data_IF_554975768875
#
_entry.id   IF_554975768875
#
_cell.length_a   1.000
_cell.length_b   1.000
_cell.length_c   1.000
_cell.angle_alpha   90.00
_cell.angle_beta   90.00
_cell.angle_gamma   90.00
#
_symmetry.space_group_name_H-M   'P 1'
#
loop_
_entity.id
_entity.type
_entity.pdbx_description
1 polymer ?
#
# COMPACT_ATOMS: atom_id res chain seq x y z
N UNK A 1 -1.89 -9.07 -1.33
CA UNK A 1 -3.54 -9.23 -1.75
C UNK A 1 -3.56 -10.14 -2.75
N UNK A 2 -4.44 -11.08 -2.43
CA UNK A 2 -4.58 -13.03 -3.37
C UNK A 2 -6.26 -13.01 -3.92
N UNK A 3 -5.84 -13.55 -5.30
CA UNK A 3 -6.90 -13.80 -6.26
C UNK A 3 -6.54 -15.47 -5.84
N UNK A 4 -7.51 -16.23 -5.57
CA UNK A 4 -8.07 -17.49 -6.36
C UNK A 4 -8.62 -17.48 -7.27
N UNK A 5 -8.79 -17.83 -8.72
CA UNK A 5 -9.20 -17.88 -9.66
C UNK A 5 -9.83 -19.29 -10.19
N UNK A 6 -10.65 -19.38 -10.06
CA UNK A 6 -11.27 -21.06 -10.55
C UNK A 6 -11.87 -20.68 -11.92
N UNK A 7 -12.08 -21.10 -12.56
CA UNK A 7 -12.15 -21.27 -14.27
C UNK A 7 -13.97 -21.11 -14.35
N UNK A 8 -13.94 -19.77 -15.07
CA UNK A 8 -15.13 -19.34 -15.49
C UNK A 8 -15.36 -19.17 -17.07
N UNK A 9 -16.04 -19.26 -17.74
CA UNK A 9 -16.15 -19.41 -19.67
C UNK A 9 -16.64 -18.19 -20.01
N UNK A 10 -16.29 -17.79 -21.25
CA UNK A 10 -15.87 -16.89 -21.98
C UNK A 10 -17.22 -15.82 -22.07
N UNK A 11 -18.68 -15.85 -21.55
CA UNK A 11 -19.60 -15.26 -21.84
C UNK A 11 -20.45 -14.12 -20.95
N UNK A 12 -19.80 -14.19 -20.05
CA UNK A 12 -20.19 -12.98 -19.35
C UNK A 12 -19.23 -11.70 -19.30
N UNK A 13 -19.32 -11.28 -20.06
CA UNK A 13 -18.80 -9.64 -20.48
C UNK A 13 -20.05 -8.94 -20.98
N UNK A 14 -20.96 -8.71 -19.77
CA UNK A 14 -21.97 -7.62 -19.89
C UNK A 14 -22.40 -7.12 -19.28
N UNK A 15 -22.85 -6.47 -18.09
CA UNK A 15 -23.79 -5.44 -17.33
C UNK A 15 -23.62 -4.67 -16.53
N UNK A 16 -23.34 -3.35 -17.21
CA UNK A 16 -23.50 -2.14 -16.45
C UNK A 16 -24.61 -1.69 -16.01
N UNK A 17 -24.40 -2.30 -14.12
CA UNK A 17 -25.79 -1.75 -13.80
C UNK A 17 -25.53 -1.19 -12.28
N UNK A 18 -25.84 0.12 -11.99
CA UNK A 18 -25.54 0.60 -10.60
C UNK A 18 -25.90 -0.42 -9.45
N UNK A 19 -25.54 -0.88 -8.13
CA UNK A 19 -26.04 -1.71 -7.66
C UNK A 19 -26.22 -0.91 -6.08
N UNK A 20 -27.82 -1.77 -6.30
CA UNK A 20 -28.27 -1.13 -4.61
C UNK A 20 -27.62 -1.09 -3.44
N UNK A 21 -27.78 -0.75 -2.67
CA UNK A 21 -26.64 -0.39 -1.40
C UNK A 21 -27.21 -1.51 -0.26
N UNK A 22 -28.51 -1.93 0.11
CA UNK A 22 -28.58 -3.69 0.23
C UNK A 22 -28.10 -4.69 0.37
N UNK A 23 -28.17 -4.77 -1.67
CA UNK A 23 -27.51 -6.12 -1.85
C UNK A 23 -26.30 -6.13 -1.59
N UNK A 24 -25.66 -4.79 -1.71
CA UNK A 24 -23.79 -3.95 -1.32
C UNK A 24 -23.88 -4.82 0.19
N UNK A 25 -24.36 -4.43 0.97
CA UNK A 25 -24.70 -4.72 2.77
C UNK A 25 -24.93 -6.51 2.70
N UNK A 26 -25.89 -6.75 1.88
CA UNK A 26 -26.02 -8.20 1.87
C UNK A 26 -24.92 -9.53 1.23
N UNK A 27 -24.35 -8.41 0.47
CA UNK A 27 -23.05 -9.25 -0.43
C UNK A 27 -21.68 -9.28 0.82
N UNK A 28 -21.62 -7.91 1.53
CA UNK A 28 -20.55 -7.59 2.39
C UNK A 28 -20.42 -8.62 3.32
N UNK A 29 -21.89 -9.06 4.09
CA UNK A 29 -21.92 -10.13 5.29
C UNK A 29 -21.65 -11.80 4.51
N UNK A 30 -21.82 -12.23 3.11
CA UNK A 30 -21.41 -13.73 3.23
C UNK A 30 -19.88 -13.45 2.68
N UNK A 31 -19.40 -12.53 2.19
CA UNK A 31 -17.92 -12.47 1.87
C UNK A 31 -17.10 -12.45 3.17
N UNK A 32 -17.23 -13.73 3.92
CA UNK A 32 -16.49 -13.46 4.91
C UNK A 32 -14.49 -13.36 4.51
N UNK A 33 -14.43 -12.33 5.18
CA UNK A 33 -13.23 -11.67 4.36
C UNK A 33 -11.64 -12.09 5.37
N UNK A 34 -11.08 -12.79 4.45
CA UNK A 34 -10.05 -13.42 5.36
C UNK A 34 -8.77 -12.80 5.46
N UNK A 35 -8.82 -11.22 6.16
CA UNK A 35 -8.01 -9.90 6.70
C UNK A 35 -7.09 -11.12 7.04
N UNK A 36 -5.76 -10.31 7.51
CA UNK A 36 -4.48 -10.70 7.62
C UNK A 36 -4.66 -11.21 9.36
N UNK A 37 -5.26 -10.00 9.54
CA UNK A 37 -4.99 -9.68 11.15
C UNK A 37 -6.38 -10.66 11.94
N UNK A 38 -7.44 -11.14 11.15
CA UNK A 38 -8.15 -12.56 11.78
C UNK A 38 -7.39 -13.69 11.41
N UNK A 39 -6.56 -13.96 10.35
CA UNK A 39 -5.68 -15.39 10.41
C UNK A 39 -4.96 -15.65 11.32
N UNK A 40 -4.33 -14.22 11.74
CA UNK A 40 -3.27 -14.44 12.75
C UNK A 40 -3.91 -15.10 14.01
N UNK A 41 -5.36 -14.79 14.56
CA UNK A 41 -6.44 -15.32 15.44
C UNK A 41 -6.96 -16.73 15.38
N UNK A 42 -6.55 -17.56 13.92
CA UNK A 42 -6.90 -18.79 13.46
C UNK A 42 -5.65 -19.59 13.09
N UNK A 43 -5.33 -20.56 14.30
CA UNK A 43 -3.69 -21.57 14.19
C UNK A 43 -4.32 -22.90 12.47
N UNK A 44 -5.78 -22.72 12.52
CA UNK A 44 -6.35 -23.54 11.65
C UNK A 44 -6.42 -23.56 10.34
N UNK A 45 -5.97 -22.20 9.91
CA UNK A 45 -5.93 -21.43 8.37
C UNK A 45 -4.79 -21.92 7.95
N UNK A 46 -4.98 -22.34 6.49
CA UNK A 46 -4.20 -22.67 5.91
C UNK A 46 -3.00 -21.75 5.09
N UNK A 47 -3.00 -20.74 5.61
CA UNK A 47 -2.49 -19.84 5.33
C UNK A 47 -1.59 -18.83 6.98
N UNK A 48 -1.81 -19.18 7.76
CA UNK A 48 -1.56 -18.63 8.65
C UNK A 48 0.38 -19.59 9.33
N UNK A 49 0.74 -20.86 9.46
CA UNK A 49 1.43 -20.65 8.59
C UNK A 49 2.78 -20.03 8.42
N UNK A 50 2.65 -19.75 7.48
CA UNK A 50 3.24 -18.70 6.27
C UNK A 50 3.28 -17.46 6.81
N UNK A 51 2.10 -16.35 7.12
CA UNK A 51 1.93 -15.48 7.72
C UNK A 51 3.11 -15.25 9.15
N UNK A 52 2.78 -16.66 9.70
CA UNK A 52 3.33 -16.77 11.21
C UNK A 52 4.87 -16.40 10.36
N UNK A 53 5.41 -17.37 10.36
CA UNK A 53 6.85 -17.12 9.89
C UNK A 53 7.58 -16.02 8.67
N UNK A 54 6.55 -15.07 8.21
CA UNK A 54 6.78 -13.79 7.44
C UNK A 54 6.73 -12.99 8.59
N UNK A 55 6.49 -12.76 9.77
CA UNK A 55 5.83 -11.89 10.31
C UNK A 55 7.17 -10.73 10.78
N UNK A 56 8.28 -11.06 10.11
CA UNK A 56 9.05 -9.83 10.02
C UNK A 56 8.81 -9.02 8.71
N UNK A 57 8.10 -9.36 8.29
CA UNK A 57 7.67 -8.64 6.96
C UNK A 57 6.12 -8.53 6.61
N UNK A 58 5.29 -9.06 6.99
CA UNK A 58 4.08 -9.03 7.15
C UNK A 58 3.57 -9.05 8.53
N UNK A 59 3.35 -7.24 9.27
CA UNK A 59 3.52 -7.01 10.70
C UNK A 59 2.35 -5.81 10.68
N UNK A 60 2.19 -5.74 11.86
CA UNK A 60 1.58 -4.50 12.30
C UNK A 60 2.25 -3.03 12.25
N UNK A 61 3.51 -3.57 12.66
CA UNK A 61 4.48 -2.64 13.02
C UNK A 61 5.49 -2.82 12.36
N UNK A 62 5.52 -2.22 10.95
CA UNK A 62 6.95 -2.33 9.95
C UNK A 62 7.86 -1.30 10.76
N UNK A 63 9.61 -2.03 10.66
CA UNK A 63 10.65 -1.21 11.40
C UNK A 63 10.37 0.23 10.63
N UNK A 64 10.40 1.23 11.32
CA UNK A 64 10.93 2.74 11.49
C UNK A 64 12.36 3.20 11.11
N UNK A 65 13.06 2.46 10.03
CA UNK A 65 13.96 2.49 9.45
C UNK A 65 14.30 3.66 7.94
N UNK A 66 15.08 3.79 7.14
CA UNK A 66 15.63 4.14 6.38
C UNK A 66 15.74 2.68 5.29
N UNK A 67 14.75 2.98 3.88
CA UNK A 67 15.20 1.92 3.20
C UNK A 67 16.71 1.78 2.87
N UNK A 68 16.86 0.47 2.62
CA UNK A 68 18.25 0.19 2.16
C UNK A 68 18.86 1.18 0.74
N UNK A 69 20.03 1.15 0.51
CA UNK A 69 20.02 1.89 -0.38
C UNK A 69 20.38 1.15 -2.00
N UNK A 70 19.28 1.78 -2.54
CA UNK A 70 19.36 0.60 -4.51
C UNK A 70 19.99 1.26 -5.14
N UNK A 71 20.75 2.32 -5.16
CA UNK A 71 21.64 3.39 -6.42
C UNK A 71 20.68 3.95 -6.64
N UNK A 72 19.22 4.13 -6.58
CA UNK A 72 18.19 5.06 -6.71
C UNK A 72 17.47 6.06 -5.84
N UNK A 73 17.56 7.37 -6.20
CA UNK A 73 17.25 8.09 -5.12
C UNK A 73 16.26 9.06 -5.60
N UNK A 74 15.40 9.17 -4.96
CA UNK A 74 14.68 10.21 -4.85
C UNK A 74 14.99 11.81 -5.30
N UNK A 75 14.87 12.32 -6.51
CA UNK A 75 15.25 13.86 -6.76
C UNK A 75 13.92 14.50 -6.67
N UNK A 76 14.23 15.21 -6.61
CA UNK A 76 13.80 16.84 -6.87
C UNK A 76 13.83 17.96 -8.14
N UNK A 77 13.55 17.92 -9.37
CA UNK A 77 14.30 19.19 -10.00
C UNK A 77 13.21 20.07 -9.88
N UNK A 78 14.02 21.39 -9.52
CA UNK A 78 13.67 22.49 -9.70
C UNK A 78 13.60 23.13 -11.65
N UNK A 79 12.85 23.73 -11.95
CA UNK A 79 12.46 24.64 -12.81
C UNK A 79 13.73 25.32 -12.78
N UNK A 80 14.08 25.44 -14.01
CA UNK A 80 15.61 26.37 -14.17
C UNK A 80 15.18 28.26 -13.80
N UNK A 81 16.28 28.07 -12.95
CA UNK A 81 16.30 29.94 -12.17
C UNK A 81 14.93 29.43 -11.20
N UNK A 82 14.61 28.66 -10.91
CA UNK A 82 13.82 28.78 -9.39
C UNK A 82 15.15 29.58 -8.19
N UNK A 83 14.27 30.34 -7.90
CA UNK A 83 15.18 31.03 -6.31
C UNK A 83 15.20 29.77 -5.22
N UNK A 84 14.06 30.19 -4.46
CA UNK A 84 13.55 29.38 -3.29
C UNK A 84 12.32 29.10 -3.01
N UNK A 85 11.74 28.41 -2.87
CA UNK A 85 10.18 28.31 -2.42
C UNK A 85 10.17 28.42 -0.56
N UNK A 86 9.89 29.76 -0.07
CA UNK A 86 9.50 29.79 1.09
C UNK A 86 7.91 30.07 2.23
N UNK A 87 7.62 29.44 2.52
CA UNK A 87 6.01 29.72 3.07
C UNK A 87 6.15 29.48 4.71
N UNK A 88 5.94 30.40 5.51
CA UNK A 88 6.69 30.51 6.58
C UNK A 88 5.32 29.49 7.36
N UNK A 89 5.55 29.17 8.79
CA UNK A 89 4.86 28.37 9.61
C UNK A 89 3.61 29.19 10.01
N UNK A 90 2.80 28.55 9.55
CA UNK A 90 0.93 29.23 10.13
C UNK A 90 0.95 29.39 11.85
N UNK A 91 0.60 30.05 12.96
CA UNK A 91 0.08 29.78 14.09
C UNK A 91 -0.98 28.25 13.72
N UNK A 92 -0.56 27.70 14.79
CA UNK A 92 -1.26 26.80 14.78
C UNK A 92 -1.73 26.28 16.31
N UNK A 93 -2.53 26.00 16.72
CA UNK A 93 -3.17 25.51 17.85
C UNK A 93 -2.07 24.56 18.76
N UNK A 94 -1.74 24.76 20.28
CA UNK A 94 -0.88 24.11 20.77
C UNK A 94 -0.97 22.62 20.99
N UNK A 95 -2.29 21.83 21.11
CA UNK A 95 -2.22 20.45 20.44
C UNK A 95 -1.41 20.06 19.46
N UNK A 96 -1.64 21.10 18.30
CA UNK A 96 -1.23 20.28 17.32
C UNK A 96 0.49 20.87 17.11
N UNK A 97 1.24 21.73 17.94
CA UNK A 97 2.40 21.95 17.64
C UNK A 97 2.82 20.53 18.73
N UNK A 98 2.53 20.09 19.66
CA UNK A 98 3.26 19.37 20.52
C UNK A 98 2.89 17.66 19.65
N UNK A 99 1.82 17.70 18.80
CA UNK A 99 2.07 16.38 18.06
C UNK A 99 2.94 16.35 17.11
N UNK A 100 3.03 17.99 16.41
CA UNK A 100 4.14 17.96 15.50
C UNK A 100 5.72 17.56 16.21
N UNK A 101 5.63 18.76 17.09
CA UNK A 101 6.84 18.01 17.38
C UNK A 101 7.36 16.70 18.40
N UNK A 102 6.35 16.07 18.64
CA UNK A 102 6.58 14.44 18.88
C UNK A 102 6.81 13.61 17.93
N UNK A 103 6.29 13.80 16.72
CA UNK A 103 6.66 13.22 15.44
C UNK A 103 7.84 13.23 15.05
N UNK A 104 8.26 14.66 14.97
CA UNK A 104 9.73 14.89 14.61
C UNK A 104 10.93 14.72 15.41
N UNK A 105 10.66 14.51 16.50
CA UNK A 105 11.90 13.59 17.85
C UNK A 105 11.50 12.26 17.40
N UNK A 106 10.59 11.59 17.69
CA UNK A 106 10.63 10.22 17.10
C UNK A 106 11.41 10.11 15.51
N UNK A 107 10.72 10.60 14.61
CA UNK A 107 11.48 11.00 13.62
C UNK A 107 13.13 10.92 13.25
N UNK A 108 13.38 11.91 13.70
CA UNK A 108 14.89 12.14 14.03
C UNK A 108 15.82 10.93 15.00
N UNK A 109 15.27 10.92 16.00
CA UNK A 109 15.61 9.38 16.69
C UNK A 109 15.85 8.26 15.56
N UNK A 110 14.79 8.40 14.23
CA UNK A 110 15.00 6.74 13.84
C UNK A 110 15.88 7.01 12.86
N UNK A 111 16.11 8.56 12.48
CA UNK A 111 17.03 8.93 11.32
C UNK A 111 16.74 9.42 9.71
N UNK A 112 14.90 9.78 10.17
CA UNK A 112 14.11 9.64 8.60
C UNK A 112 14.24 11.25 8.55
N UNK A 113 14.62 12.20 9.50
CA UNK A 113 14.26 13.25 9.36
C UNK A 113 15.72 14.29 10.06
N UNK A 114 16.04 14.81 10.05
CA UNK A 114 17.55 16.14 10.10
C UNK A 114 17.24 17.51 9.83
N UNK A 115 18.22 17.87 11.27
CA UNK A 115 17.95 19.57 10.94
C UNK A 115 18.96 19.79 9.57
N UNK A 116 17.91 20.68 9.33
CA UNK A 116 18.28 21.49 7.54
C UNK A 116 18.77 23.01 7.90
N UNK A 117 19.83 23.44 7.00
CA UNK A 117 20.16 24.44 6.76
C UNK A 117 18.91 25.11 5.38
N UNK A 118 18.28 24.22 4.62
CA UNK A 118 17.72 24.82 3.34
C UNK A 118 16.72 25.98 3.01
N UNK A 119 17.10 26.72 2.48
CA UNK A 119 16.41 27.92 1.93
C UNK A 119 15.01 27.80 1.16
N UNK A 120 14.20 26.76 1.34
CA UNK A 120 13.26 26.11 1.15
C UNK A 120 12.41 26.07 2.36
N UNK A 121 11.32 26.71 2.93
CA UNK A 121 10.60 26.10 3.76
C UNK A 121 9.18 26.21 3.66
N UNK A 122 8.49 24.96 3.92
CA UNK A 122 7.05 24.71 3.43
C UNK A 122 6.32 24.42 5.24
N UNK A 123 5.09 24.69 5.30
CA UNK A 123 4.53 24.87 6.54
C UNK A 123 4.05 23.35 7.19
N UNK A 124 4.09 23.13 7.87
CA UNK A 124 3.50 21.63 8.84
C UNK A 124 2.15 21.99 9.41
N UNK A 125 1.34 20.83 9.18
CA UNK A 125 0.13 20.97 10.07
C UNK A 125 -0.82 19.45 10.14
N UNK A 126 -1.37 19.26 11.21
CA UNK A 126 -2.53 18.55 11.51
C UNK A 126 -3.74 18.25 10.80
N UNK A 127 -4.37 16.85 10.61
CA UNK A 127 -5.65 16.92 10.16
C UNK A 127 -6.19 15.78 10.22
N UNK A 128 -7.37 15.50 11.45
CA UNK A 128 -7.86 14.43 12.07
C UNK A 128 -7.92 13.35 10.35
N UNK A 129 -7.67 12.28 11.29
CA UNK A 129 -8.41 11.02 10.25
C UNK A 129 -9.75 10.64 10.96
N UNK A 130 -10.38 9.88 10.18
CA UNK A 130 -11.93 9.46 10.85
C UNK A 130 -12.10 8.67 12.10
N UNK A 131 -11.01 8.20 12.14
CA UNK A 131 -10.63 7.02 13.26
C UNK A 131 -9.70 7.73 14.59
N UNK A 132 -9.75 9.50 14.31
CA UNK A 132 -9.46 10.47 15.28
C UNK A 132 -7.89 11.17 15.57
N UNK A 133 -7.08 9.93 14.29
CA UNK A 133 -5.87 9.75 14.92
C UNK A 133 -5.18 11.01 13.46
N UNK A 134 -4.31 12.02 14.84
CA UNK A 134 -3.59 13.04 13.59
C UNK A 134 -2.76 12.27 12.39
N UNK A 135 -2.95 13.12 11.38
CA UNK A 135 -1.99 12.67 10.34
C UNK A 135 -1.48 14.36 9.85
N UNK A 136 -0.22 14.30 10.00
CA UNK A 136 1.15 15.41 9.82
C UNK A 136 0.65 16.04 8.15
N UNK A 137 0.53 16.48 7.84
CA UNK A 137 0.63 17.32 6.16
C UNK A 137 1.69 18.47 6.25
N UNK A 138 3.00 18.22 4.95
CA UNK A 138 3.22 18.92 4.48
C UNK A 138 2.49 19.98 3.46
N UNK A 139 2.59 20.99 3.22
CA UNK A 139 2.29 21.93 2.00
C UNK A 139 2.84 22.52 1.26
N UNK A 140 3.33 21.33 0.34
CA UNK A 140 3.89 21.24 -0.12
C UNK A 140 4.15 22.46 -1.65
N UNK A 141 2.63 23.14 -1.38
CA UNK A 141 1.84 23.45 -2.99
C UNK A 141 2.63 24.40 -3.82
N UNK A 142 3.98 24.97 -2.93
CA UNK A 142 4.51 26.07 -3.62
C UNK A 142 5.69 25.52 -4.42
N UNK A 143 5.91 24.66 -3.33
CA UNK A 143 7.56 23.83 -4.29
C UNK A 143 7.02 23.20 -4.99
N UNK A 144 6.19 21.98 -5.08
CA UNK A 144 5.46 21.31 -6.67
C UNK A 144 5.08 22.20 -7.64
N UNK A 145 4.54 23.54 -7.61
CA UNK A 145 4.39 24.46 -8.45
C UNK A 145 5.82 24.80 -9.38
N UNK A 146 7.12 24.80 -8.33
CA UNK A 146 8.03 25.35 -9.12
C UNK A 146 9.23 23.92 -9.32
N UNK A 147 8.62 22.61 -9.33
CA UNK A 147 9.45 21.21 -10.07
C UNK A 147 8.97 21.40 -11.33
N UNK A 148 9.85 20.72 -11.93
CA UNK A 148 9.54 19.83 -12.81
C UNK A 148 8.77 18.92 -13.34
N UNK A 149 7.63 18.84 -13.89
CA UNK A 149 6.94 17.35 -14.06
C UNK A 149 7.44 16.72 -14.19
N UNK A 150 7.61 15.01 -13.59
CA UNK A 150 8.03 14.30 -13.67
C UNK A 150 7.13 13.28 -14.58
N UNK A 151 7.80 12.77 -15.96
CA UNK A 151 6.89 12.23 -16.70
C UNK A 151 6.94 10.70 -17.14
N UNK A 152 6.97 10.31 -16.05
CA UNK A 152 6.81 8.63 -15.62
C UNK A 152 5.34 8.47 -16.36
N UNK A 153 5.25 7.30 -17.08
CA UNK A 153 4.19 6.88 -17.58
C UNK A 153 3.25 6.32 -16.44
N UNK A 154 2.29 6.45 -15.60
CA UNK A 154 1.55 5.55 -14.97
C UNK A 154 0.86 4.90 -15.70
N UNK A 155 0.79 3.66 -15.19
CA UNK A 155 -0.23 2.60 -16.22
C UNK A 155 -1.72 3.18 -15.77
N UNK A 156 -2.38 3.23 -16.53
CA UNK A 156 -3.78 3.17 -16.27
C UNK A 156 -4.56 1.96 -15.59
N UNK A 157 -5.82 2.19 -14.21
CA UNK A 157 -5.90 1.11 -13.90
C UNK A 157 -6.59 -0.47 -14.93
N UNK A 158 -6.93 0.60 -15.66
CA UNK A 158 -7.76 -0.85 -17.05
C UNK A 158 -6.90 -1.83 -17.33
N UNK A 159 -5.77 -1.07 -18.00
CA UNK A 159 -4.15 -1.68 -18.46
C UNK A 159 -3.84 -2.72 -17.53
N UNK A 160 -3.71 -2.79 -16.34
CA UNK A 160 -3.35 -3.55 -15.18
C UNK A 160 -4.35 -4.76 -15.11
N UNK A 161 -5.64 -4.34 -15.04
CA UNK A 161 -6.85 -5.61 -14.71
C UNK A 161 -6.67 -6.45 -15.54
N UNK A 162 -6.33 -5.55 -16.96
CA UNK A 162 -6.37 -6.75 -18.40
C UNK A 162 -5.05 -7.49 -18.60
N UNK A 163 -4.01 -6.62 -17.56
CA UNK A 163 -2.58 -7.42 -17.56
C UNK A 163 -3.00 -8.82 -16.60
N UNK A 164 -3.33 -8.67 -15.72
CA UNK A 164 -3.71 -9.83 -14.56
C UNK A 164 -3.35 -11.33 -15.16
N UNK A 165 -4.38 -11.64 -15.98
CA UNK A 165 -4.42 -12.66 -16.74
C UNK A 165 -2.93 -13.27 -17.32
N UNK A 166 -2.16 -12.40 -17.98
CA UNK A 166 -1.08 -12.37 -18.40
C UNK A 166 0.20 -12.45 -17.72
N UNK A 167 -0.05 -11.72 -16.24
CA UNK A 167 1.30 -11.92 -15.29
C UNK A 167 1.42 -13.22 -14.59
N UNK A 168 2.42 -14.07 -14.36
CA UNK A 168 2.80 -15.13 -13.94
C UNK A 168 2.51 -15.60 -12.86
N UNK A 169 1.98 -14.96 -11.74
CA UNK A 169 1.32 -14.92 -10.45
C UNK A 169 0.96 -13.61 -9.77
N UNK A 170 2.07 -12.25 -10.22
CA UNK A 170 2.24 -11.35 -8.89
C UNK A 170 2.15 -10.20 -10.35
N UNK A 171 1.06 -9.04 -9.82
CA UNK A 171 1.77 -7.83 -10.42
C UNK A 171 1.57 -6.70 -9.46
N UNK A 172 2.01 -5.89 -9.34
CA UNK A 172 1.96 -4.76 -8.61
C UNK A 172 1.85 -3.26 -9.58
N UNK A 173 0.91 -2.67 -8.36
CA UNK A 173 0.11 -1.31 -8.39
C UNK A 173 0.68 -0.27 -7.49
N UNK A 174 1.45 1.01 -7.43
CA UNK A 174 2.26 1.52 -6.48
C UNK A 174 2.45 0.43 -5.17
N UNK A 175 1.62 1.24 -3.89
CA UNK A 175 1.78 0.02 -2.75
C UNK A 175 1.08 -1.03 -2.70
N UNK A 176 -0.10 -1.29 -3.40
CA UNK A 176 -0.83 -3.09 -3.82
C UNK A 176 -0.08 -3.94 -4.68
N UNK A 177 0.42 -4.98 -3.83
CA UNK A 177 0.99 -6.78 -4.88
C UNK A 177 -0.21 -7.29 -4.58
N UNK A 178 -0.61 -7.48 -6.19
CA UNK A 178 -1.91 -8.57 -6.55
C UNK A 178 -1.07 -10.01 -6.67
N UNK A 179 -1.24 -11.22 -5.85
CA UNK A 179 -1.21 -12.75 -5.86
C UNK A 179 -2.19 -13.11 -6.40
N UNK A 180 -1.88 -14.30 -7.42
CA UNK A 180 -3.10 -14.64 -8.42
C UNK A 180 -2.36 -15.94 -8.59
N UNK A 181 -3.22 -17.13 -8.69
CA UNK A 181 -2.47 -18.92 -8.11
C UNK A 181 -3.92 -19.47 -9.12
N UNK A 182 -3.37 -20.67 -9.69
CA UNK A 182 -4.28 -21.77 -10.66
C UNK A 182 -3.77 -22.99 -10.34
N UNK A 183 -4.41 -24.34 -10.22
CA UNK A 183 -4.31 -25.35 -9.84
C UNK A 183 -3.08 -25.61 -11.14
N UNK A 184 -2.28 -26.56 -11.20
CA UNK A 184 -0.53 -26.37 -12.01
C UNK A 184 -0.63 -27.91 -11.10
N UNK A 185 0.52 -28.90 -11.79
CA UNK A 185 1.07 -30.11 -11.92
C UNK A 185 0.74 -30.63 -11.05
N UNK A 186 -0.81 -31.24 -10.64
CA UNK A 186 -1.30 -31.96 -9.79
C UNK A 186 -1.58 -31.29 -8.31
N UNK A 187 -1.08 -30.18 -8.48
CA UNK A 187 -1.27 -29.66 -6.56
C UNK A 187 -2.36 -28.82 -7.05
N UNK A 188 -3.46 -28.31 -5.63
CA UNK A 188 -4.56 -27.63 -5.72
C UNK A 188 -4.08 -26.29 -6.24
N UNK A 189 -5.15 -25.15 -6.12
CA UNK A 189 -4.78 -23.69 -6.51
C UNK A 189 -4.54 -23.36 -4.98
N UNK A 190 -5.11 -23.76 -3.77
CA UNK A 190 -4.26 -23.37 -2.28
C UNK A 190 -2.82 -23.38 -2.08
N UNK A 191 -2.68 -24.95 -3.01
CA UNK A 191 -0.97 -25.20 -2.33
C UNK A 191 0.31 -24.48 -3.38
N UNK A 192 -0.40 -24.07 -4.59
CA UNK A 192 -0.03 -23.27 -5.65
C UNK A 192 0.56 -21.87 -4.79
N UNK A 193 -0.66 -21.66 -4.42
CA UNK A 193 -1.06 -20.03 -3.86
C UNK A 193 -0.26 -19.51 -2.51
N UNK A 194 0.31 -20.28 -2.05
CA UNK A 194 0.84 -20.59 -0.26
C UNK A 194 2.60 -20.56 -0.90
N UNK A 195 3.03 -21.45 -2.35
CA UNK A 195 4.17 -21.23 -3.04
C UNK A 195 4.43 -19.70 -3.43
N UNK A 196 3.15 -19.19 -4.23
CA UNK A 196 3.81 -18.07 -5.03
C UNK A 196 3.72 -16.97 -3.83
N UNK A 197 3.04 -16.82 -2.85
CA UNK A 197 3.08 -15.96 -1.45
C UNK A 197 4.18 -15.89 -0.58
N UNK A 198 5.29 -17.35 -0.77
CA UNK A 198 6.45 -18.12 0.07
C UNK A 198 7.22 -16.81 -0.92
N UNK A 199 7.50 -17.14 -2.06
CA UNK A 199 7.96 -16.32 -3.49
C UNK A 199 7.94 -14.97 -2.85
N UNK A 200 7.23 -14.04 -3.16
CA UNK A 200 6.55 -13.09 -2.77
C UNK A 200 7.38 -12.08 -1.56
N UNK A 201 7.16 -13.13 -0.65
CA UNK A 201 7.60 -12.49 0.97
C UNK A 201 8.86 -12.95 1.09
N UNK A 202 10.07 -13.86 0.11
CA UNK A 202 11.03 -13.79 0.03
C UNK A 202 11.80 -12.52 -0.39
N UNK A 203 10.92 -11.83 -1.81
CA UNK A 203 11.08 -10.77 -2.13
C UNK A 203 11.61 -9.62 -1.52
N UNK A 204 10.02 -9.74 -1.33
CA UNK A 204 9.80 -8.43 0.21
C UNK A 204 11.01 -8.73 1.06
N UNK A 205 11.36 -9.75 2.07
CA UNK A 205 12.29 -9.79 2.93
C UNK A 205 13.73 -9.13 2.19
N UNK A 206 14.34 -10.03 1.27
CA UNK A 206 15.71 -9.51 0.72
C UNK A 206 15.29 -8.24 0.47
N UNK A 207 14.54 -7.18 -0.29
CA UNK A 207 14.36 -6.21 -0.03
C UNK A 207 13.76 -5.13 0.83
N UNK A 208 13.86 -5.49 1.90
CA UNK A 208 13.20 -4.54 2.96
C UNK A 208 11.86 -4.25 3.17
N UNK A 209 11.04 -4.55 2.17
CA UNK A 209 9.72 -4.49 1.93
C UNK A 209 8.87 -4.91 3.14
N UNK A 210 7.88 -4.14 3.34
CA UNK A 210 6.97 -4.55 4.54
C UNK A 210 5.49 -4.08 4.33
N UNK A 211 4.76 -5.42 4.25
CA UNK A 211 3.74 -5.58 4.66
C UNK A 211 2.68 -4.96 5.44
N UNK A 212 1.69 -4.33 5.61
CA UNK A 212 0.48 -4.03 6.97
C UNK A 212 -0.44 -5.08 6.83
N UNK A 213 -0.13 -6.21 8.05
CA UNK A 213 -1.03 -7.13 7.96
C UNK A 213 -2.58 -6.97 8.31
N UNK A 214 -3.03 -5.46 8.68
CA UNK A 214 -3.90 -5.25 8.91
C UNK A 214 -4.87 -4.53 8.11
N UNK A 215 -4.06 -5.12 6.81
CA UNK A 215 -5.15 -4.38 5.54
C UNK A 215 -4.75 -5.54 4.61
N UNK A 216 -3.74 -6.45 5.10
CA UNK A 216 -3.40 -7.65 3.72
C UNK A 216 -4.57 -8.46 3.70
N UNK A 217 -5.19 -8.96 2.62
CA UNK A 217 -6.32 -10.16 2.31
C UNK A 217 -5.66 -11.51 1.56
N UNK A 218 -5.79 -12.21 2.34
CA UNK A 218 -5.41 -13.92 1.89
C UNK A 218 -5.98 -14.75 1.02
N UNK A 219 -6.03 -15.42 0.08
CA UNK A 219 -6.45 -16.46 0.06
C UNK A 219 -8.00 -16.34 0.02
N UNK A 220 -8.18 -15.58 -0.95
CA UNK A 220 -9.88 -14.92 -1.05
C UNK A 220 -10.01 -15.41 -2.91
N UNK A 221 -11.44 -16.17 -2.54
CA UNK A 221 -11.49 -16.07 -4.38
C UNK A 221 -12.30 -15.02 -4.98
N UNK A 222 -12.47 -13.96 -4.17
CA UNK A 222 -12.31 -12.73 -5.01
C UNK A 222 -11.95 -11.49 -3.81
N UNK A 223 -11.22 -10.64 -4.80
CA UNK A 223 -10.50 -9.35 -4.08
C UNK A 223 -11.16 -8.28 -5.24
N UNK A 224 -11.73 -6.71 -4.44
CA UNK A 224 -11.72 -5.34 -4.76
C UNK A 224 -10.32 -5.32 -5.47
N UNK A 225 -10.40 -4.98 -6.71
CA UNK A 225 -8.79 -4.29 -7.55
C UNK A 225 -8.52 -2.83 -7.75
N UNK A 226 -8.48 -1.85 -7.72
CA UNK A 226 -8.64 -0.53 -7.64
C UNK A 226 -9.41 -0.07 -7.62
N UNK A 227 -10.86 -0.38 -6.51
CA UNK A 227 -12.30 0.78 -6.97
C UNK A 227 -13.26 -0.35 -8.10
N UNK A 228 -12.69 -1.68 -8.68
CA UNK A 228 -13.31 -2.57 -9.18
C UNK A 228 -13.52 -3.91 -8.66
N UNK A 229 -14.25 -4.73 -9.31
CA UNK A 229 -14.94 -5.94 -8.41
C UNK A 229 -14.43 -6.82 -10.07
#
# INVERSE_FOLDING_TARGET
MVLLKSETSPEDLNASSVMDEDVLEGITKQRATRLGSQILKNPEDPVYPLVKEYSDVVSKHPPSQLPPDRGVRHEIDLVPGTIYRVTRQWPLPREQCEVIDAFFAEKAKSGMVRESKSPHSTPTFCVRKPNGKWRLVHAYNQLNNAMVPAQTPIPRKDVLLNNIPLSTFAQTYFDDIFVHSRAEDGQTAMEMHLKHLRRVFDVMRANKLYANIDKCVFAAEEIKVLGCF
#
